data_IF_354836804112
#
_entry.id   IF_354836804112
#
_cell.length_a   1.000
_cell.length_b   1.000
_cell.length_c   1.000
_cell.angle_alpha   90.00
_cell.angle_beta   90.00
_cell.angle_gamma   90.00
#
_symmetry.space_group_name_H-M   'P 1'
#
loop_
_entity.id
_entity.type
_entity.pdbx_description
1 polymer ?
2 non-polymer ?
3 non-polymer ?
4 non-polymer ?
5 water ?
#
# COMPACT_ATOMS: atom_id res chain seq x y z
N UNK A 1 -14.13 6.95 23.92
CA UNK A 1 -15.39 7.70 24.13
C UNK A 1 -15.55 8.76 23.03
N UNK A 2 -14.59 9.65 22.83
CA UNK A 2 -14.83 10.66 21.76
C UNK A 2 -14.49 10.08 20.38
N UNK A 3 -13.39 9.35 20.24
CA UNK A 3 -12.99 8.92 18.88
C UNK A 3 -12.75 7.42 18.77
N UNK A 4 -13.48 6.76 17.89
CA UNK A 4 -13.14 5.39 17.57
C UNK A 4 -12.22 5.38 16.34
N UNK A 5 -10.97 5.00 16.57
CA UNK A 5 -10.00 4.80 15.50
C UNK A 5 -10.05 3.35 15.05
N UNK A 6 -10.38 3.12 13.78
CA UNK A 6 -10.42 1.77 13.23
C UNK A 6 -9.03 1.46 12.65
N UNK A 7 -8.31 0.55 13.29
CA UNK A 7 -6.98 0.17 12.81
C UNK A 7 -5.82 0.61 13.68
N UNK A 8 -4.91 -0.31 13.97
CA UNK A 8 -3.69 0.00 14.73
C UNK A 8 -2.42 -0.31 13.92
N UNK A 9 -2.49 -0.15 12.60
CA UNK A 9 -1.28 -0.09 11.82
C UNK A 9 -0.64 1.27 11.99
N UNK A 10 0.33 1.56 11.11
CA UNK A 10 1.07 2.81 11.15
C UNK A 10 0.16 4.04 11.17
N UNK A 11 -0.97 3.98 10.45
CA UNK A 11 -1.86 5.15 10.43
C UNK A 11 -2.64 5.29 11.73
N UNK A 12 -3.27 4.21 12.20
CA UNK A 12 -4.02 4.30 13.46
C UNK A 12 -3.13 4.73 14.59
N UNK A 13 -1.91 4.20 14.64
CA UNK A 13 -0.97 4.61 15.67
C UNK A 13 -0.69 6.11 15.59
N UNK A 14 -0.54 6.65 14.38
CA UNK A 14 -0.30 8.08 14.28
C UNK A 14 -1.53 8.85 14.75
N UNK A 15 -2.72 8.34 14.47
CA UNK A 15 -3.93 9.03 14.90
C UNK A 15 -4.03 8.99 16.42
N UNK A 16 -3.77 7.81 17.00
CA UNK A 16 -3.81 7.69 18.45
C UNK A 16 -2.81 8.60 19.15
N UNK A 17 -1.58 8.63 18.64
CA UNK A 17 -0.59 9.59 19.08
C UNK A 17 -1.13 11.01 18.96
N UNK A 18 -1.71 11.35 17.80
CA UNK A 18 -2.19 12.71 17.61
C UNK A 18 -3.30 13.06 18.60
N UNK A 19 -4.23 12.14 18.79
CA UNK A 19 -5.33 12.37 19.72
C UNK A 19 -4.82 12.41 21.16
N UNK A 20 -3.97 11.46 21.53
CA UNK A 20 -3.43 11.44 22.89
C UNK A 20 -2.70 12.74 23.22
N UNK A 21 -2.04 13.34 22.24
CA UNK A 21 -1.30 14.57 22.51
C UNK A 21 -2.20 15.78 22.66
N UNK A 22 -3.45 15.70 22.19
CA UNK A 22 -4.40 16.78 22.43
C UNK A 22 -5.31 16.48 23.61
N UNK A 23 -5.04 15.44 24.38
CA UNK A 23 -5.94 15.13 25.47
C UNK A 23 -7.27 14.58 25.02
N UNK A 24 -7.38 14.15 23.77
CA UNK A 24 -8.66 13.70 23.24
C UNK A 24 -8.86 12.23 23.53
N UNK A 25 -10.02 11.88 24.04
CA UNK A 25 -10.35 10.52 24.41
C UNK A 25 -10.62 9.70 23.15
N UNK A 26 -10.08 8.48 23.12
CA UNK A 26 -10.27 7.62 21.96
C UNK A 26 -10.06 6.16 22.34
N UNK A 27 -10.54 5.29 21.49
CA UNK A 27 -10.16 3.89 21.54
C UNK A 27 -9.81 3.47 20.13
N UNK A 28 -8.88 2.55 20.03
CA UNK A 28 -8.39 2.05 18.76
C UNK A 28 -8.77 0.59 18.64
N UNK A 29 -9.60 0.27 17.65
CA UNK A 29 -10.02 -1.10 17.42
C UNK A 29 -9.22 -1.69 16.29
N UNK A 30 -8.58 -2.85 16.55
CA UNK A 30 -7.71 -3.51 15.60
C UNK A 30 -8.02 -5.01 15.53
N UNK A 31 -8.03 -5.54 14.29
CA UNK A 31 -8.35 -6.94 14.05
C UNK A 31 -7.29 -7.87 14.59
N UNK A 32 -6.03 -7.57 14.28
CA UNK A 32 -4.93 -8.48 14.48
C UNK A 32 -4.66 -8.66 15.96
N UNK A 33 -3.96 -9.73 16.35
CA UNK A 33 -3.61 -9.89 17.77
C UNK A 33 -2.62 -8.83 18.28
N UNK A 34 -2.03 -8.03 17.39
CA UNK A 34 -1.15 -6.95 17.84
C UNK A 34 -1.25 -5.76 16.88
N UNK A 35 -0.50 -4.70 17.21
CA UNK A 35 -0.42 -3.50 16.39
C UNK A 35 0.66 -3.68 15.34
N UNK A 36 0.76 -2.75 14.40
CA UNK A 36 1.72 -2.82 13.31
C UNK A 36 1.11 -2.94 11.93
N UNK A 37 -0.16 -3.30 11.82
CA UNK A 37 -0.72 -3.42 10.49
C UNK A 37 -0.04 -4.53 9.73
N UNK A 38 0.15 -4.30 8.42
CA UNK A 38 0.72 -5.34 7.57
C UNK A 38 2.12 -5.75 8.00
N UNK A 39 2.90 -4.83 8.58
CA UNK A 39 4.30 -5.13 8.83
C UNK A 39 4.48 -6.27 9.83
N UNK A 40 3.48 -6.56 10.66
CA UNK A 40 3.57 -7.68 11.59
C UNK A 40 2.96 -8.96 11.05
N UNK A 41 2.36 -8.92 9.85
CA UNK A 41 1.65 -10.10 9.34
C UNK A 41 2.59 -11.20 8.90
N UNK A 42 3.70 -10.92 8.16
CA UNK A 42 4.70 -11.92 7.90
C UNK A 42 5.38 -11.85 9.23
N UNK A 43 5.65 -12.98 9.85
CA UNK A 43 6.20 -12.87 11.21
C UNK A 43 5.22 -13.54 12.11
N UNK A 44 4.01 -13.71 11.61
CA UNK A 44 2.96 -14.40 12.35
C UNK A 44 2.31 -15.36 11.37
N UNK A 45 2.97 -15.55 10.23
CA UNK A 45 2.46 -16.48 9.21
C UNK A 45 1.07 -16.09 8.86
N UNK A 46 0.82 -14.79 8.84
CA UNK A 46 -0.56 -14.33 8.62
C UNK A 46 -0.75 -14.03 7.13
N UNK A 47 -1.94 -14.32 6.63
CA UNK A 47 -2.26 -14.04 5.23
C UNK A 47 -2.43 -12.54 5.07
N UNK A 48 -1.54 -11.89 4.36
CA UNK A 48 -1.78 -10.48 4.13
C UNK A 48 -0.92 -10.03 2.98
N UNK A 49 -0.85 -8.73 2.70
CA UNK A 49 -0.10 -8.24 1.56
C UNK A 49 1.38 -8.46 1.62
N UNK A 50 1.93 -8.77 2.78
CA UNK A 50 3.35 -8.93 2.93
C UNK A 50 3.78 -10.35 2.62
N UNK A 51 5.09 -10.53 2.82
CA UNK A 51 5.76 -11.81 2.53
C UNK A 51 7.02 -11.78 3.38
N UNK A 52 7.69 -12.90 3.57
CA UNK A 52 8.82 -12.96 4.53
C UNK A 52 10.10 -12.31 4.01
N UNK A 53 10.10 -11.81 2.77
CA UNK A 53 11.29 -11.11 2.26
C UNK A 53 11.02 -9.63 2.23
N UNK A 54 9.82 -9.21 2.60
CA UNK A 54 9.44 -7.79 2.53
C UNK A 54 10.32 -6.93 3.43
N UNK A 55 10.99 -5.96 2.81
CA UNK A 55 11.69 -4.85 3.46
C UNK A 55 11.02 -3.56 3.02
N UNK A 56 11.28 -2.49 3.78
CA UNK A 56 10.95 -1.16 3.31
C UNK A 56 11.67 -0.88 2.00
N UNK A 57 11.00 -0.16 1.10
CA UNK A 57 11.72 0.44 -0.02
C UNK A 57 11.87 1.94 0.15
N UNK A 58 11.58 2.46 1.34
CA UNK A 58 11.81 3.86 1.68
C UNK A 58 12.85 3.92 2.78
N UNK A 59 13.67 4.98 2.77
CA UNK A 59 14.72 5.10 3.76
C UNK A 59 14.14 5.18 5.18
N UNK A 60 14.87 4.62 6.14
CA UNK A 60 14.32 4.49 7.49
C UNK A 60 14.08 5.85 8.13
N UNK A 61 15.04 6.78 7.99
CA UNK A 61 14.91 8.09 8.61
C UNK A 61 13.81 8.90 7.98
N UNK A 62 13.37 8.54 6.78
CA UNK A 62 12.21 9.16 6.18
C UNK A 62 10.94 8.39 6.47
N UNK A 63 11.05 7.21 7.06
CA UNK A 63 9.86 6.40 7.27
C UNK A 63 9.46 6.33 8.73
N UNK A 64 10.43 6.36 9.64
CA UNK A 64 10.12 6.44 11.04
C UNK A 64 9.25 7.65 11.34
N UNK A 65 8.56 7.57 12.47
CA UNK A 65 7.79 8.71 12.92
C UNK A 65 8.75 9.85 13.25
N UNK A 66 8.29 11.08 13.02
CA UNK A 66 9.17 12.24 13.16
C UNK A 66 9.75 12.36 14.57
N UNK A 67 8.95 12.09 15.61
CA UNK A 67 9.39 12.20 17.00
C UNK A 67 9.93 10.89 17.59
N UNK A 68 10.16 9.86 16.77
CA UNK A 68 10.46 8.52 17.30
C UNK A 68 11.32 7.77 16.28
N UNK A 69 12.62 8.04 16.27
CA UNK A 69 13.48 7.44 15.24
C UNK A 69 13.64 5.94 15.44
N UNK A 70 13.82 5.26 14.32
CA UNK A 70 14.05 3.80 14.38
C UNK A 70 15.42 3.58 15.02
N UNK A 71 15.64 2.41 15.62
CA UNK A 71 16.93 2.12 16.22
C UNK A 71 18.06 2.43 15.27
N UNK A 72 19.15 2.98 15.81
CA UNK A 72 20.29 3.42 14.97
C UNK A 72 20.88 2.25 14.19
N UNK A 73 20.86 1.06 14.78
CA UNK A 73 21.46 -0.10 14.14
C UNK A 73 20.59 -0.60 12.99
N UNK A 74 19.34 -0.16 12.91
CA UNK A 74 18.53 -0.55 11.78
C UNK A 74 19.24 -0.18 10.48
N UNK A 75 19.09 -0.99 9.44
CA UNK A 75 19.60 -0.59 8.12
C UNK A 75 18.69 0.46 7.51
N UNK A 76 19.14 0.97 6.36
CA UNK A 76 18.33 1.88 5.58
C UNK A 76 16.98 1.26 5.24
N UNK A 77 16.94 -0.03 4.94
CA UNK A 77 15.71 -0.71 4.51
C UNK A 77 15.39 -1.85 5.47
N UNK A 78 14.78 -1.56 6.62
CA UNK A 78 14.54 -2.61 7.63
C UNK A 78 13.67 -3.74 7.10
N UNK A 79 13.88 -4.92 7.67
CA UNK A 79 12.97 -6.04 7.39
C UNK A 79 11.59 -5.76 7.99
N UNK A 80 10.58 -6.46 7.48
CA UNK A 80 9.24 -6.34 8.02
C UNK A 80 9.21 -6.60 9.52
N UNK A 81 10.03 -7.53 10.02
CA UNK A 81 10.04 -7.79 11.45
C UNK A 81 10.62 -6.62 12.24
N UNK A 82 11.61 -5.92 11.68
CA UNK A 82 12.14 -4.76 12.39
C UNK A 82 11.12 -3.63 12.42
N UNK A 83 10.40 -3.43 11.32
CA UNK A 83 9.34 -2.42 11.26
C UNK A 83 8.25 -2.74 12.28
N UNK A 84 7.81 -4.00 12.30
CA UNK A 84 6.77 -4.39 13.24
C UNK A 84 7.21 -4.17 14.68
N UNK A 85 8.45 -4.51 15.00
CA UNK A 85 8.94 -4.29 16.35
C UNK A 85 9.03 -2.80 16.63
N UNK A 86 9.44 -2.02 15.63
CA UNK A 86 9.47 -0.57 15.77
C UNK A 86 8.09 -0.01 16.08
N UNK A 87 7.09 -0.42 15.32
CA UNK A 87 5.72 0.06 15.52
C UNK A 87 5.17 -0.30 16.91
N UNK A 88 5.32 -1.56 17.32
CA UNK A 88 4.95 -1.94 18.67
C UNK A 88 5.67 -1.08 19.69
N UNK A 89 6.97 -0.85 19.47
CA UNK A 89 7.75 -0.03 20.39
C UNK A 89 7.25 1.41 20.41
N UNK A 90 6.73 1.90 19.28
CA UNK A 90 6.14 3.23 19.26
C UNK A 90 4.88 3.29 20.11
N UNK A 91 3.98 2.32 19.93
CA UNK A 91 2.75 2.30 20.68
C UNK A 91 3.03 2.30 22.17
N UNK A 92 4.03 1.52 22.59
CA UNK A 92 4.42 1.48 23.99
C UNK A 92 4.89 2.85 24.47
N UNK A 93 5.84 3.43 23.75
CA UNK A 93 6.38 4.71 24.16
C UNK A 93 5.29 5.77 24.20
N UNK A 94 4.46 5.83 23.17
CA UNK A 94 3.45 6.88 23.09
C UNK A 94 2.29 6.66 24.06
N UNK A 95 2.32 5.59 24.85
CA UNK A 95 1.26 5.36 25.83
C UNK A 95 -0.07 4.98 25.20
N UNK A 96 -0.05 4.27 24.08
CA UNK A 96 -1.25 4.07 23.30
C UNK A 96 -1.98 2.78 23.62
N UNK A 97 -1.28 1.76 24.12
CA UNK A 97 -1.85 0.41 24.10
C UNK A 97 -3.05 0.26 25.03
N UNK A 98 -3.13 1.05 26.09
CA UNK A 98 -4.32 0.95 26.92
C UNK A 98 -5.56 1.53 26.25
N UNK A 99 -5.38 2.23 25.13
CA UNK A 99 -6.50 2.70 24.31
C UNK A 99 -6.77 1.79 23.12
N UNK A 100 -6.10 0.65 23.04
CA UNK A 100 -6.15 -0.22 21.87
C UNK A 100 -6.84 -1.52 22.26
N UNK A 101 -7.88 -1.89 21.54
CA UNK A 101 -8.56 -3.16 21.70
C UNK A 101 -8.09 -4.08 20.57
N UNK A 102 -7.23 -5.02 20.90
CA UNK A 102 -6.77 -6.01 19.92
C UNK A 102 -7.85 -7.07 19.70
N UNK A 103 -7.58 -7.95 18.72
CA UNK A 103 -8.51 -9.04 18.36
C UNK A 103 -9.96 -8.54 18.29
N UNK A 104 -10.14 -7.32 17.78
CA UNK A 104 -11.43 -6.63 17.79
C UNK A 104 -11.62 -6.04 16.41
N UNK A 105 -12.61 -6.53 15.69
CA UNK A 105 -12.78 -6.18 14.30
C UNK A 105 -14.06 -5.38 14.14
N UNK A 106 -13.96 -4.20 13.51
CA UNK A 106 -15.15 -3.38 13.34
C UNK A 106 -15.98 -3.93 12.18
N UNK A 107 -17.30 -4.08 12.39
CA UNK A 107 -18.16 -4.75 11.42
C UNK A 107 -19.21 -3.80 10.82
N UNK A 108 -19.78 -2.87 11.59
CA UNK A 108 -20.61 -1.84 10.95
C UNK A 108 -20.29 -0.48 11.54
N UNK A 109 -20.47 0.55 10.73
CA UNK A 109 -20.29 1.96 11.13
C UNK A 109 -21.44 2.75 10.52
N UNK A 110 -22.31 3.30 11.36
CA UNK A 110 -23.48 4.04 10.91
C UNK A 110 -23.58 5.37 11.63
N UNK A 111 -23.82 6.43 10.87
CA UNK A 111 -24.05 7.74 11.45
C UNK A 111 -25.49 7.87 11.93
N UNK A 112 -25.65 8.21 13.21
CA UNK A 112 -26.97 8.40 13.78
C UNK A 112 -27.42 9.83 13.53
N UNK A 113 -28.73 9.99 13.39
CA UNK A 113 -29.30 11.25 12.92
C UNK A 113 -28.97 12.43 13.82
N UNK A 114 -28.35 12.19 14.98
CA UNK A 114 -27.98 13.30 15.91
C UNK A 114 -26.49 13.62 15.81
N UNK A 115 -25.75 12.86 15.01
CA UNK A 115 -24.33 13.19 14.80
C UNK A 115 -23.42 12.06 15.19
N UNK A 116 -23.53 11.48 16.40
CA UNK A 116 -22.71 10.34 16.76
C UNK A 116 -22.76 9.14 15.84
N UNK A 117 -21.72 8.33 15.91
CA UNK A 117 -21.62 7.15 15.08
C UNK A 117 -21.80 5.90 15.95
N UNK A 118 -22.66 5.00 15.51
CA UNK A 118 -22.81 3.71 16.16
C UNK A 118 -21.81 2.75 15.52
N UNK A 119 -20.97 2.13 16.33
CA UNK A 119 -19.89 1.26 15.84
C UNK A 119 -20.06 -0.14 16.43
N UNK A 120 -20.17 -1.14 15.55
CA UNK A 120 -20.36 -2.52 15.99
C UNK A 120 -19.07 -3.28 15.75
N UNK A 121 -18.47 -3.78 16.83
CA UNK A 121 -17.23 -4.51 16.75
C UNK A 121 -17.48 -5.96 17.12
N UNK A 122 -16.67 -6.84 16.53
CA UNK A 122 -16.74 -8.28 16.87
C UNK A 122 -15.42 -8.66 17.54
N UNK A 123 -15.50 -9.23 18.74
CA UNK A 123 -14.26 -9.53 19.49
C UNK A 123 -13.74 -10.95 19.31
N UNK A 124 -12.84 -11.37 20.20
CA UNK A 124 -12.28 -12.74 20.16
C UNK A 124 -13.45 -13.71 20.26
N UNK A 125 -14.26 -13.55 21.32
CA UNK A 125 -15.42 -14.44 21.57
C UNK A 125 -16.34 -14.59 20.37
N UNK A 126 -16.07 -13.84 19.30
CA UNK A 126 -16.96 -13.87 18.12
C UNK A 126 -18.17 -13.05 18.45
N UNK A 127 -18.20 -12.53 19.67
CA UNK A 127 -19.37 -11.76 20.13
C UNK A 127 -19.37 -10.40 19.48
N UNK A 128 -20.49 -9.71 19.60
CA UNK A 128 -20.60 -8.38 18.97
C UNK A 128 -21.12 -7.38 19.99
N UNK A 129 -20.52 -6.22 20.01
CA UNK A 129 -20.99 -5.16 20.90
C UNK A 129 -21.12 -3.88 20.08
N UNK A 130 -22.13 -3.09 20.38
CA UNK A 130 -22.46 -1.91 19.62
C UNK A 130 -22.25 -0.70 20.52
N UNK A 131 -21.49 0.29 20.02
CA UNK A 131 -21.12 1.44 20.81
C UNK A 131 -21.27 2.70 19.98
N UNK A 132 -21.46 3.82 20.67
CA UNK A 132 -21.61 5.13 20.06
C UNK A 132 -20.36 5.97 20.32
N UNK A 133 -19.91 6.68 19.29
CA UNK A 133 -18.76 7.55 19.41
C UNK A 133 -19.08 8.87 18.75
N UNK A 134 -18.40 9.91 19.23
CA UNK A 134 -18.57 11.24 18.66
C UNK A 134 -18.13 11.24 17.21
N UNK A 135 -16.94 10.70 16.95
CA UNK A 135 -16.31 10.76 15.65
C UNK A 135 -15.58 9.44 15.41
N UNK A 136 -15.38 9.13 14.13
CA UNK A 136 -14.75 7.88 13.73
C UNK A 136 -13.64 8.22 12.75
N UNK A 137 -12.46 7.68 12.99
CA UNK A 137 -11.33 7.79 12.07
C UNK A 137 -11.06 6.42 11.47
N UNK A 138 -11.21 6.31 10.16
CA UNK A 138 -10.91 5.10 9.42
C UNK A 138 -9.41 5.08 9.11
N UNK A 139 -8.73 4.05 9.60
CA UNK A 139 -7.30 3.86 9.41
C UNK A 139 -7.07 2.39 9.12
N UNK A 140 -7.89 1.84 8.22
CA UNK A 140 -7.96 0.40 8.00
C UNK A 140 -7.10 -0.06 6.85
N UNK A 141 -6.31 0.82 6.23
CA UNK A 141 -5.50 0.47 5.08
C UNK A 141 -6.36 0.27 3.84
N UNK A 142 -5.70 0.27 2.67
CA UNK A 142 -6.41 0.04 1.42
C UNK A 142 -5.90 -1.19 0.65
N UNK A 143 -5.22 -2.12 1.33
CA UNK A 143 -4.91 -3.42 0.76
C UNK A 143 -5.74 -4.51 1.43
N UNK A 144 -7.05 -4.39 1.26
CA UNK A 144 -7.99 -5.26 2.00
C UNK A 144 -8.44 -6.47 1.18
N UNK A 145 -8.79 -6.25 -0.08
CA UNK A 145 -9.33 -7.37 -0.85
C UNK A 145 -8.38 -7.66 -2.00
N UNK A 146 -8.00 -8.93 -2.20
CA UNK A 146 -7.15 -9.29 -3.32
C UNK A 146 -7.82 -8.94 -4.63
N UNK A 147 -7.03 -8.44 -5.56
CA UNK A 147 -7.56 -8.08 -6.89
C UNK A 147 -7.01 -9.03 -7.94
N UNK A 148 -7.74 -10.09 -8.24
CA UNK A 148 -7.37 -11.00 -9.30
C UNK A 148 -7.79 -10.43 -10.65
N UNK A 149 -7.12 -10.81 -11.73
CA UNK A 149 -7.53 -10.31 -13.05
C UNK A 149 -8.87 -10.92 -13.46
N UNK A 150 -9.61 -10.17 -14.26
CA UNK A 150 -10.92 -10.58 -14.74
C UNK A 150 -10.89 -10.63 -16.25
N UNK A 151 -11.07 -11.80 -16.87
CA UNK A 151 -11.27 -13.05 -16.13
C UNK A 151 -9.96 -13.74 -15.81
N UNK A 152 -10.03 -14.87 -15.11
CA UNK A 152 -8.91 -15.78 -15.10
C UNK A 152 -8.64 -16.24 -16.53
N UNK A 153 -7.41 -16.62 -16.83
CA UNK A 153 -7.16 -17.37 -18.07
C UNK A 153 -8.03 -18.62 -18.14
N UNK A 154 -8.35 -19.04 -19.37
CA UNK A 154 -9.19 -20.20 -19.58
C UNK A 154 -8.50 -21.47 -19.07
N UNK A 155 -9.31 -22.42 -18.60
CA UNK A 155 -8.78 -23.66 -18.06
C UNK A 155 -8.30 -23.59 -16.63
N UNK A 156 -8.52 -22.47 -15.94
CA UNK A 156 -8.06 -22.33 -14.56
C UNK A 156 -8.71 -23.35 -13.65
N UNK A 157 -9.98 -23.68 -13.89
CA UNK A 157 -10.67 -24.66 -13.05
C UNK A 157 -10.09 -26.06 -13.23
N UNK A 158 -9.62 -26.38 -14.44
CA UNK A 158 -8.97 -27.66 -14.70
C UNK A 158 -7.51 -27.69 -14.28
N UNK A 159 -7.01 -26.65 -13.62
CA UNK A 159 -5.59 -26.53 -13.39
C UNK A 159 -5.11 -27.63 -12.43
N UNK A 160 -3.97 -28.23 -12.75
CA UNK A 160 -3.45 -29.28 -11.89
C UNK A 160 -2.93 -28.75 -10.58
N UNK A 161 -2.51 -27.49 -10.56
CA UNK A 161 -1.85 -26.96 -9.34
C UNK A 161 -2.58 -25.87 -8.58
N UNK A 162 -1.83 -25.02 -7.90
CA UNK A 162 -2.45 -24.02 -7.00
C UNK A 162 -2.44 -22.66 -7.62
N UNK A 163 -3.60 -22.03 -7.71
CA UNK A 163 -3.67 -20.62 -8.18
C UNK A 163 -3.87 -19.76 -6.93
N UNK A 164 -2.89 -18.92 -6.63
CA UNK A 164 -2.95 -18.14 -5.38
C UNK A 164 -2.62 -16.68 -5.62
N UNK A 165 -2.98 -15.84 -4.67
CA UNK A 165 -2.69 -14.41 -4.71
C UNK A 165 -1.53 -14.12 -3.76
N UNK A 166 -0.85 -12.99 -3.98
CA UNK A 166 0.23 -12.60 -3.06
C UNK A 166 -0.28 -12.46 -1.63
N UNK A 167 -1.59 -12.28 -1.44
CA UNK A 167 -2.15 -12.36 -0.10
C UNK A 167 -1.83 -13.71 0.53
N UNK A 168 -2.20 -14.78 -0.16
CA UNK A 168 -2.01 -16.14 0.40
C UNK A 168 -0.52 -16.53 0.36
N UNK A 169 0.35 -15.64 -0.12
CA UNK A 169 1.79 -15.99 -0.25
C UNK A 169 2.55 -15.46 0.94
N UNK A 170 3.35 -16.31 1.54
CA UNK A 170 4.14 -15.89 2.71
C UNK A 170 5.64 -16.15 2.48
N UNK A 171 5.99 -17.34 2.06
CA UNK A 171 7.44 -17.67 1.99
C UNK A 171 7.77 -18.56 0.80
N UNK A 172 8.75 -18.13 0.03
CA UNK A 172 9.24 -18.98 -1.04
C UNK A 172 9.65 -20.36 -0.59
N UNK A 173 10.05 -20.51 0.67
CA UNK A 173 10.31 -21.83 1.19
C UNK A 173 9.16 -22.78 0.95
N UNK A 174 7.92 -22.27 0.99
CA UNK A 174 6.74 -23.10 0.79
C UNK A 174 6.62 -23.62 -0.62
N UNK A 175 7.56 -23.26 -1.50
CA UNK A 175 7.51 -23.66 -2.90
C UNK A 175 8.82 -24.30 -3.33
N UNK A 176 9.63 -24.75 -2.36
CA UNK A 176 10.94 -25.31 -2.67
C UNK A 176 10.81 -26.45 -3.68
N UNK A 177 11.61 -26.40 -4.74
CA UNK A 177 11.60 -27.48 -5.74
C UNK A 177 10.41 -27.44 -6.69
N UNK A 178 9.49 -26.50 -6.47
CA UNK A 178 8.27 -26.47 -7.30
C UNK A 178 8.48 -25.49 -8.47
N UNK A 179 7.65 -25.61 -9.50
CA UNK A 179 7.74 -24.72 -10.68
C UNK A 179 6.61 -23.69 -10.52
N UNK A 180 6.96 -22.42 -10.39
CA UNK A 180 5.94 -21.38 -10.08
C UNK A 180 5.91 -20.21 -11.06
N UNK A 181 4.72 -19.79 -11.45
CA UNK A 181 4.51 -18.60 -12.26
C UNK A 181 4.05 -17.45 -11.37
N UNK A 182 4.79 -16.33 -11.41
CA UNK A 182 4.39 -15.08 -10.75
C UNK A 182 3.80 -14.15 -11.79
N UNK A 183 2.61 -13.61 -11.50
CA UNK A 183 1.91 -12.71 -12.45
C UNK A 183 1.91 -11.29 -11.88
N UNK A 184 2.53 -10.36 -12.58
CA UNK A 184 2.61 -8.97 -12.14
C UNK A 184 3.97 -8.38 -12.36
N UNK A 185 4.09 -7.06 -12.30
CA UNK A 185 5.42 -6.42 -12.40
C UNK A 185 5.46 -5.29 -11.36
N UNK A 186 4.75 -5.48 -10.25
CA UNK A 186 4.71 -4.46 -9.20
C UNK A 186 5.58 -4.82 -8.02
N UNK A 187 5.52 -4.01 -6.97
CA UNK A 187 6.39 -4.25 -5.82
C UNK A 187 6.29 -5.69 -5.34
N UNK A 188 5.06 -6.17 -5.16
CA UNK A 188 4.86 -7.56 -4.74
C UNK A 188 5.46 -8.53 -5.76
N UNK A 189 5.19 -8.31 -7.04
CA UNK A 189 5.53 -9.30 -8.04
C UNK A 189 7.03 -9.51 -8.14
N UNK A 190 7.82 -8.43 -8.18
CA UNK A 190 9.25 -8.61 -8.37
C UNK A 190 9.88 -9.20 -7.13
N UNK A 191 9.39 -8.77 -5.94
CA UNK A 191 9.90 -9.30 -4.68
C UNK A 191 9.61 -10.80 -4.56
N UNK A 192 8.37 -11.21 -4.88
CA UNK A 192 7.99 -12.60 -4.71
C UNK A 192 8.67 -13.47 -5.78
N UNK A 193 8.78 -12.98 -7.01
CA UNK A 193 9.60 -13.67 -8.01
C UNK A 193 11.05 -13.82 -7.53
N UNK A 194 11.67 -12.72 -7.10
CA UNK A 194 13.03 -12.78 -6.54
C UNK A 194 13.11 -13.82 -5.43
N UNK A 195 12.11 -13.85 -4.56
CA UNK A 195 12.14 -14.79 -3.44
C UNK A 195 11.99 -16.22 -3.93
N UNK A 196 11.03 -16.46 -4.83
CA UNK A 196 10.90 -17.78 -5.46
C UNK A 196 12.16 -18.17 -6.22
N UNK A 197 12.93 -17.20 -6.68
CA UNK A 197 14.10 -17.52 -7.47
C UNK A 197 15.18 -18.22 -6.69
N UNK A 198 15.04 -18.38 -5.37
CA UNK A 198 16.06 -19.06 -4.57
C UNK A 198 15.51 -20.26 -3.82
N UNK A 199 14.26 -20.62 -4.05
CA UNK A 199 13.66 -21.85 -3.54
C UNK A 199 12.99 -22.68 -4.63
N UNK A 200 12.24 -22.05 -5.53
CA UNK A 200 11.60 -22.76 -6.63
C UNK A 200 12.65 -23.43 -7.51
N UNK A 201 12.25 -24.53 -8.13
CA UNK A 201 13.09 -25.10 -9.18
C UNK A 201 13.14 -24.16 -10.36
N UNK A 202 12.00 -23.56 -10.69
CA UNK A 202 11.94 -22.60 -11.78
C UNK A 202 10.93 -21.52 -11.42
N UNK A 203 11.31 -20.28 -11.66
CA UNK A 203 10.42 -19.15 -11.43
C UNK A 203 10.20 -18.41 -12.74
N UNK A 204 8.94 -18.32 -13.14
CA UNK A 204 8.53 -17.57 -14.32
C UNK A 204 7.84 -16.28 -13.91
N UNK A 205 8.17 -15.18 -14.59
CA UNK A 205 7.56 -13.88 -14.35
C UNK A 205 6.71 -13.51 -15.55
N UNK A 206 5.40 -13.73 -15.45
CA UNK A 206 4.46 -13.46 -16.55
C UNK A 206 4.04 -11.99 -16.47
N UNK A 207 4.43 -11.22 -17.47
CA UNK A 207 4.12 -9.75 -17.50
C UNK A 207 3.30 -9.41 -18.75
N UNK A 208 2.38 -8.48 -18.61
CA UNK A 208 1.54 -8.07 -19.76
C UNK A 208 1.90 -6.64 -20.14
N UNK A 209 1.66 -5.71 -19.23
CA UNK A 209 2.01 -4.30 -19.47
C UNK A 209 3.34 -4.01 -18.79
N UNK A 210 4.16 -3.17 -19.41
CA UNK A 210 5.50 -2.89 -18.87
C UNK A 210 5.51 -1.80 -17.83
N UNK A 211 6.30 -2.00 -16.78
CA UNK A 211 6.48 -0.98 -15.76
C UNK A 211 7.93 -0.55 -15.72
N UNK A 212 8.16 0.67 -15.26
CA UNK A 212 9.52 1.13 -15.09
C UNK A 212 10.10 0.51 -13.81
N UNK A 213 11.17 -0.26 -13.97
CA UNK A 213 11.78 -0.98 -12.86
C UNK A 213 12.98 -0.17 -12.43
N UNK A 214 12.88 0.44 -11.26
CA UNK A 214 13.88 1.39 -10.80
C UNK A 214 14.61 0.80 -9.60
N UNK A 215 15.94 0.90 -9.53
CA UNK A 215 16.64 0.47 -8.32
C UNK A 215 16.21 1.31 -7.13
N UNK A 216 16.42 0.74 -5.94
CA UNK A 216 16.12 1.47 -4.72
C UNK A 216 17.08 2.64 -4.50
N UNK A 217 18.01 2.87 -5.41
CA UNK A 217 19.16 3.71 -5.14
C UNK A 217 19.75 4.18 -6.46
N UNK A 218 19.97 5.49 -6.58
CA UNK A 218 20.85 6.04 -7.60
C UNK A 218 21.84 6.96 -6.90
N UNK A 219 23.06 7.05 -7.45
CA UNK A 219 24.16 7.78 -6.83
C UNK A 219 24.36 7.40 -5.36
N UNK A 220 24.10 6.15 -5.01
CA UNK A 220 24.09 5.78 -3.62
C UNK A 220 22.92 6.31 -2.84
N UNK A 221 22.10 7.19 -3.42
CA UNK A 221 21.01 7.84 -2.73
C UNK A 221 19.71 7.08 -2.95
N UNK A 222 19.05 6.70 -1.87
CA UNK A 222 17.70 6.17 -1.96
C UNK A 222 16.83 7.09 -2.82
N UNK A 223 16.01 6.48 -3.69
CA UNK A 223 15.21 7.28 -4.62
C UNK A 223 14.30 8.27 -3.88
N UNK A 224 13.82 7.92 -2.70
CA UNK A 224 13.03 8.89 -1.94
C UNK A 224 13.89 9.91 -1.21
N UNK A 225 15.16 9.57 -0.92
CA UNK A 225 16.09 10.60 -0.46
C UNK A 225 16.33 11.64 -1.56
N UNK A 226 16.55 11.20 -2.80
CA UNK A 226 16.80 12.14 -3.92
C UNK A 226 15.58 13.05 -4.03
N UNK A 227 14.39 12.44 -3.98
CA UNK A 227 13.14 13.21 -4.14
C UNK A 227 13.13 14.45 -3.25
N UNK A 228 13.91 14.44 -2.18
CA UNK A 228 13.87 15.58 -1.23
C UNK A 228 15.03 16.50 -1.55
N UNK A 229 16.10 15.94 -2.08
CA UNK A 229 17.31 16.74 -2.34
C UNK A 229 16.91 18.06 -2.98
N UNK A 230 17.43 19.19 -2.47
CA UNK A 230 17.07 20.49 -3.01
C UNK A 230 17.40 20.50 -4.48
N UNK A 231 18.61 20.05 -4.82
CA UNK A 231 19.02 20.11 -6.21
C UNK A 231 18.07 19.38 -7.14
N UNK A 232 17.29 18.43 -6.63
CA UNK A 232 16.31 17.75 -7.48
C UNK A 232 15.02 18.56 -7.59
N UNK A 233 14.57 19.14 -6.47
CA UNK A 233 13.45 20.06 -6.55
C UNK A 233 13.84 21.34 -7.26
N UNK A 234 15.14 21.69 -7.22
CA UNK A 234 15.67 22.77 -8.05
C UNK A 234 15.36 22.58 -9.53
N UNK A 235 15.00 21.38 -9.92
CA UNK A 235 15.00 20.94 -11.31
C UNK A 235 13.59 20.97 -11.90
N UNK A 236 13.53 21.11 -13.22
CA UNK A 236 12.22 21.13 -13.93
C UNK A 236 11.69 19.70 -14.08
N UNK A 237 10.37 19.54 -14.20
CA UNK A 237 9.74 18.20 -14.26
C UNK A 237 10.03 17.52 -15.59
N UNK A 238 10.88 18.12 -16.40
CA UNK A 238 11.32 17.47 -17.66
C UNK A 238 12.83 17.33 -17.53
N UNK A 239 13.47 18.28 -16.87
CA UNK A 239 14.91 18.19 -16.61
C UNK A 239 15.17 16.98 -15.70
N UNK A 240 14.24 16.71 -14.78
CA UNK A 240 14.40 15.58 -13.84
C UNK A 240 14.13 14.29 -14.61
N UNK A 241 13.01 14.25 -15.35
CA UNK A 241 12.69 13.04 -16.14
C UNK A 241 13.96 12.63 -16.87
N UNK A 242 14.59 13.57 -17.54
CA UNK A 242 15.79 13.23 -18.33
C UNK A 242 16.88 12.77 -17.36
N UNK A 243 17.07 13.50 -16.27
CA UNK A 243 18.04 13.04 -15.26
C UNK A 243 17.74 11.60 -14.90
N UNK A 244 16.48 11.31 -14.58
CA UNK A 244 16.19 9.95 -14.11
C UNK A 244 16.44 8.94 -15.22
N UNK A 245 15.86 9.17 -16.40
CA UNK A 245 15.98 8.19 -17.47
C UNK A 245 17.41 8.07 -17.97
N UNK A 246 18.21 9.12 -17.88
CA UNK A 246 19.62 8.94 -18.19
C UNK A 246 20.32 8.15 -17.09
N UNK A 247 20.04 8.47 -15.82
CA UNK A 247 20.61 7.68 -14.72
C UNK A 247 20.20 6.22 -14.84
N UNK A 248 18.89 5.97 -14.99
CA UNK A 248 18.41 4.61 -15.13
C UNK A 248 19.20 3.84 -16.19
N UNK A 249 19.47 4.48 -17.33
CA UNK A 249 20.12 3.72 -18.38
C UNK A 249 21.59 3.45 -18.08
N UNK A 250 22.25 4.33 -17.33
CA UNK A 250 23.60 4.01 -16.87
C UNK A 250 23.56 2.86 -15.88
N UNK A 251 22.53 2.79 -15.06
CA UNK A 251 22.52 1.78 -13.97
C UNK A 251 22.02 0.40 -14.39
N UNK A 252 20.97 0.34 -15.19
CA UNK A 252 20.38 -0.95 -15.54
C UNK A 252 20.29 -1.10 -17.05
N UNK A 253 20.43 0.00 -17.78
CA UNK A 253 20.28 -0.05 -19.23
C UNK A 253 18.83 0.09 -19.62
N UNK A 254 18.37 -0.74 -20.54
CA UNK A 254 16.96 -0.66 -21.01
C UNK A 254 16.24 -1.96 -20.68
N UNK A 255 14.99 -1.85 -20.28
CA UNK A 255 14.23 -3.04 -19.81
C UNK A 255 14.08 -4.08 -20.92
N UNK A 256 13.82 -3.65 -22.14
CA UNK A 256 13.67 -4.60 -23.28
C UNK A 256 14.83 -5.57 -23.28
N UNK A 257 16.03 -5.09 -22.95
CA UNK A 257 17.18 -5.98 -23.01
C UNK A 257 17.28 -6.93 -21.82
N UNK A 258 16.32 -6.91 -20.89
CA UNK A 258 16.17 -7.96 -19.88
C UNK A 258 14.98 -8.85 -20.17
N UNK A 259 14.37 -8.70 -21.35
CA UNK A 259 13.21 -9.49 -21.71
C UNK A 259 11.90 -8.89 -21.26
N UNK A 260 11.96 -7.68 -20.72
CA UNK A 260 10.73 -7.13 -20.12
C UNK A 260 10.06 -6.17 -21.12
N UNK A 261 8.72 -6.10 -21.10
CA UNK A 261 8.03 -5.17 -21.96
C UNK A 261 8.45 -3.76 -21.60
N UNK A 262 8.78 -2.98 -22.60
CA UNK A 262 9.13 -1.57 -22.34
C UNK A 262 7.82 -0.82 -22.14
N UNK A 263 7.72 0.00 -21.08
CA UNK A 263 6.52 0.77 -20.84
C UNK A 263 6.09 1.67 -21.97
N UNK A 264 4.85 2.14 -21.91
CA UNK A 264 4.29 3.02 -22.98
C UNK A 264 4.18 4.43 -22.44
N UNK A 265 5.21 4.91 -21.77
CA UNK A 265 5.13 6.18 -21.06
C UNK A 265 6.41 6.47 -20.30
N UNK A 266 6.83 7.74 -20.09
CA UNK A 266 8.05 7.97 -19.35
C UNK A 266 7.90 7.62 -17.90
N UNK A 267 9.00 7.74 -17.17
CA UNK A 267 8.96 7.49 -15.71
C UNK A 267 7.96 8.47 -15.09
N UNK A 268 7.55 8.22 -13.84
CA UNK A 268 6.57 9.07 -13.13
C UNK A 268 5.24 8.86 -13.77
N UNK A 269 5.16 9.05 -15.06
CA UNK A 269 3.89 8.70 -15.76
C UNK A 269 3.55 7.28 -15.36
N UNK A 270 2.27 7.00 -15.06
CA UNK A 270 1.89 5.66 -14.54
C UNK A 270 2.58 5.41 -13.21
N UNK A 271 3.29 4.29 -13.07
CA UNK A 271 3.89 3.98 -11.77
C UNK A 271 5.26 3.32 -11.94
N UNK A 272 6.04 3.32 -10.86
CA UNK A 272 7.39 2.74 -10.94
C UNK A 272 7.51 1.65 -9.91
N UNK A 273 8.09 0.53 -10.31
CA UNK A 273 8.32 -0.54 -9.35
C UNK A 273 9.77 -0.51 -8.91
N UNK A 274 9.99 -0.60 -7.61
CA UNK A 274 11.33 -0.56 -7.03
C UNK A 274 11.85 -1.97 -6.83
N UNK A 275 13.09 -2.22 -7.23
CA UNK A 275 13.74 -3.49 -6.97
C UNK A 275 15.23 -3.36 -7.18
N UNK A 276 16.02 -3.91 -6.26
CA UNK A 276 17.45 -4.10 -6.51
C UNK A 276 17.76 -5.48 -7.09
N UNK A 277 16.77 -6.34 -7.25
CA UNK A 277 17.06 -7.76 -7.48
C UNK A 277 16.57 -8.32 -8.81
N UNK A 278 15.43 -7.87 -9.33
CA UNK A 278 14.70 -8.67 -10.31
C UNK A 278 15.43 -8.73 -11.65
N UNK A 279 16.05 -7.63 -12.07
CA UNK A 279 16.82 -7.63 -13.32
C UNK A 279 17.99 -8.59 -13.23
N UNK A 280 18.76 -8.50 -12.14
CA UNK A 280 19.89 -9.39 -11.96
C UNK A 280 19.44 -10.84 -11.93
N UNK A 281 18.31 -11.10 -11.27
CA UNK A 281 17.78 -12.46 -11.25
C UNK A 281 17.50 -12.96 -12.66
N UNK A 282 16.98 -12.07 -13.51
CA UNK A 282 16.70 -12.44 -14.89
C UNK A 282 17.99 -12.77 -15.61
N UNK A 283 18.96 -11.84 -15.53
CA UNK A 283 20.25 -12.03 -16.15
C UNK A 283 20.98 -13.26 -15.60
N UNK A 284 20.64 -13.74 -14.40
CA UNK A 284 21.20 -14.99 -13.92
C UNK A 284 20.34 -16.20 -14.24
N UNK A 285 19.25 -16.01 -15.00
CA UNK A 285 18.40 -17.12 -15.35
C UNK A 285 17.58 -17.66 -14.20
N UNK A 286 17.58 -16.98 -13.05
CA UNK A 286 16.82 -17.44 -11.91
C UNK A 286 15.34 -17.12 -12.06
N UNK A 287 15.03 -16.05 -12.77
CA UNK A 287 13.66 -15.69 -13.11
C UNK A 287 13.61 -15.53 -14.62
N UNK A 288 12.56 -16.07 -15.25
CA UNK A 288 12.40 -16.06 -16.70
C UNK A 288 11.18 -15.23 -17.08
N UNK A 289 11.41 -14.09 -17.78
CA UNK A 289 10.32 -13.23 -18.17
C UNK A 289 9.49 -13.93 -19.20
N UNK A 290 8.19 -13.91 -18.99
CA UNK A 290 7.26 -14.55 -19.94
C UNK A 290 6.19 -13.53 -20.26
N UNK A 291 5.42 -13.69 -21.34
CA UNK A 291 4.33 -12.78 -21.60
C UNK A 291 3.14 -13.13 -20.74
N UNK A 292 1.96 -12.80 -21.21
CA UNK A 292 0.76 -13.01 -20.38
C UNK A 292 0.30 -14.47 -20.45
N UNK A 293 -0.34 -14.94 -19.39
CA UNK A 293 -0.87 -16.32 -19.36
C UNK A 293 -2.14 -16.32 -20.23
N UNK A 294 -2.23 -17.26 -21.15
CA UNK A 294 -3.39 -17.35 -22.02
C UNK A 294 -4.30 -18.53 -21.71
N UNK A 295 -3.81 -19.55 -21.02
CA UNK A 295 -4.64 -20.72 -20.71
C UNK A 295 -3.88 -21.61 -19.74
N UNK A 296 -4.62 -22.41 -19.01
CA UNK A 296 -4.00 -23.43 -18.15
C UNK A 296 -4.36 -24.75 -18.78
N UNK A 297 -3.36 -25.52 -19.18
CA UNK A 297 -3.57 -26.84 -19.83
C UNK A 297 -3.11 -27.92 -18.87
N UNK A 298 -3.98 -28.35 -17.98
CA UNK A 298 -3.62 -29.38 -16.99
C UNK A 298 -2.53 -28.93 -16.05
N UNK A 299 -1.30 -29.42 -16.23
CA UNK A 299 -0.17 -29.10 -15.33
C UNK A 299 0.63 -27.99 -15.95
N UNK A 300 0.22 -27.53 -17.12
CA UNK A 300 1.07 -26.56 -17.82
C UNK A 300 0.42 -25.17 -17.86
N UNK A 301 1.26 -24.15 -18.03
CA UNK A 301 0.75 -22.77 -18.19
C UNK A 301 1.15 -22.35 -19.61
N UNK A 302 0.19 -21.94 -20.40
CA UNK A 302 0.42 -21.54 -21.78
C UNK A 302 0.37 -20.02 -21.85
N UNK A 303 1.35 -19.46 -22.54
CA UNK A 303 1.46 -17.98 -22.59
C UNK A 303 1.05 -17.51 -23.96
N UNK A 304 0.89 -16.20 -24.09
CA UNK A 304 0.37 -15.61 -25.33
C UNK A 304 1.34 -15.74 -26.48
N UNK A 305 2.60 -16.11 -26.20
CA UNK A 305 3.63 -16.27 -27.25
C UNK A 305 3.62 -17.70 -27.74
N UNK A 306 2.55 -18.45 -27.44
CA UNK A 306 2.56 -19.87 -27.75
C UNK A 306 3.43 -20.75 -26.87
N UNK A 307 4.42 -20.20 -26.16
CA UNK A 307 5.23 -21.08 -25.33
C UNK A 307 4.45 -21.55 -24.12
N UNK A 308 5.05 -22.47 -23.38
CA UNK A 308 4.31 -23.24 -22.42
C UNK A 308 5.31 -23.80 -21.42
N UNK A 309 4.88 -23.95 -20.17
CA UNK A 309 5.74 -24.48 -19.12
C UNK A 309 4.88 -25.26 -18.15
N UNK A 310 5.36 -26.38 -17.62
CA UNK A 310 4.67 -27.00 -16.49
C UNK A 310 4.82 -26.13 -15.26
N UNK A 311 3.74 -25.99 -14.50
CA UNK A 311 3.70 -25.10 -13.36
C UNK A 311 2.89 -25.76 -12.26
N UNK A 312 3.47 -25.86 -11.07
CA UNK A 312 2.70 -26.38 -9.95
C UNK A 312 1.91 -25.29 -9.22
N UNK A 313 2.23 -24.01 -9.45
CA UNK A 313 1.53 -22.92 -8.78
C UNK A 313 1.60 -21.65 -9.61
N UNK A 314 0.59 -20.81 -9.45
CA UNK A 314 0.57 -19.46 -10.00
C UNK A 314 0.28 -18.51 -8.87
N UNK A 315 1.10 -17.47 -8.75
CA UNK A 315 0.97 -16.51 -7.67
C UNK A 315 0.60 -15.19 -8.31
N UNK A 316 -0.64 -14.75 -8.08
CA UNK A 316 -1.16 -13.54 -8.69
C UNK A 316 -0.79 -12.34 -7.82
N UNK A 317 0.12 -11.51 -8.33
CA UNK A 317 0.54 -10.27 -7.70
C UNK A 317 -0.06 -9.14 -8.51
N UNK A 318 -1.39 -9.16 -8.64
CA UNK A 318 -2.13 -8.18 -9.39
C UNK A 318 -2.74 -7.11 -8.49
N UNK A 319 -2.29 -7.01 -7.25
CA UNK A 319 -2.62 -5.90 -6.39
C UNK A 319 -3.80 -6.19 -5.48
N UNK A 320 -4.36 -5.11 -4.95
CA UNK A 320 -5.42 -5.22 -3.97
C UNK A 320 -6.53 -4.24 -4.27
N UNK A 321 -7.74 -4.66 -4.00
CA UNK A 321 -8.90 -3.79 -4.04
C UNK A 321 -9.08 -3.05 -2.72
N UNK A 322 -9.48 -1.80 -2.83
CA UNK A 322 -9.68 -0.90 -1.70
C UNK A 322 -11.15 -0.95 -1.32
N UNK A 323 -11.47 -1.57 -0.20
CA UNK A 323 -12.85 -1.71 0.24
C UNK A 323 -12.97 -1.32 1.71
N UNK A 324 -14.21 -1.11 2.14
CA UNK A 324 -14.52 -0.70 3.51
C UNK A 324 -15.80 -1.39 3.95
N UNK A 325 -15.76 -2.70 4.18
CA UNK A 325 -17.01 -3.45 4.46
C UNK A 325 -17.82 -2.90 5.62
N UNK A 326 -17.16 -2.28 6.59
CA UNK A 326 -17.84 -1.78 7.81
C UNK A 326 -18.58 -0.48 7.52
N UNK A 327 -18.33 0.11 6.36
CA UNK A 327 -19.02 1.36 5.96
C UNK A 327 -20.13 1.01 4.97
N UNK A 328 -21.39 0.90 5.43
CA UNK A 328 -22.47 0.49 4.55
C UNK A 328 -22.53 1.13 3.15
N UNK A 329 -22.41 2.45 3.05
CA UNK A 329 -22.40 3.09 1.71
C UNK A 329 -20.97 3.19 1.18
N UNK A 330 -19.98 3.16 2.06
CA UNK A 330 -18.59 3.09 1.60
C UNK A 330 -17.89 4.39 1.36
N UNK A 331 -16.58 4.33 1.18
CA UNK A 331 -15.76 5.55 0.98
C UNK A 331 -16.44 6.42 -0.07
N UNK A 332 -16.64 7.71 0.25
CA UNK A 332 -17.28 8.61 -0.69
C UNK A 332 -16.53 8.38 -1.98
N UNK A 333 -17.26 8.00 -3.01
CA UNK A 333 -16.58 7.68 -4.28
C UNK A 333 -17.31 8.33 -5.46
N UNK A 334 -16.62 8.44 -6.58
CA UNK A 334 -17.27 8.97 -7.79
C UNK A 334 -17.70 7.77 -8.63
N UNK A 335 -18.59 8.00 -9.58
CA UNK A 335 -19.03 6.91 -10.47
C UNK A 335 -17.79 6.24 -11.04
N UNK A 336 -16.80 7.04 -11.45
CA UNK A 336 -15.57 6.49 -12.07
C UNK A 336 -14.81 5.60 -11.09
N UNK A 337 -15.13 5.66 -9.81
CA UNK A 337 -14.41 4.88 -8.79
C UNK A 337 -13.39 5.75 -8.12
N UNK A 338 -13.40 7.04 -8.44
CA UNK A 338 -12.42 7.99 -7.86
C UNK A 338 -12.81 8.33 -6.43
N UNK A 339 -11.84 8.30 -5.52
CA UNK A 339 -12.09 8.70 -4.15
C UNK A 339 -12.48 10.17 -4.12
N UNK A 340 -13.49 10.50 -3.31
CA UNK A 340 -13.91 11.88 -3.09
C UNK A 340 -13.76 12.19 -1.60
N UNK A 341 -12.56 12.66 -1.24
CA UNK A 341 -12.24 13.03 0.12
C UNK A 341 -11.57 14.38 0.07
N UNK A 342 -12.18 15.36 0.73
CA UNK A 342 -11.59 16.69 0.81
C UNK A 342 -10.19 16.57 1.34
N UNK A 343 -9.21 17.09 0.58
CA UNK A 343 -7.81 17.01 0.93
C UNK A 343 -7.45 15.57 1.30
N UNK A 344 -8.04 14.62 0.58
CA UNK A 344 -7.76 13.19 0.66
C UNK A 344 -8.15 12.57 2.01
N UNK A 345 -8.84 13.31 2.90
CA UNK A 345 -9.13 12.83 4.24
C UNK A 345 -10.63 12.84 4.55
N UNK A 346 -11.36 13.84 4.07
CA UNK A 346 -12.61 14.23 4.69
C UNK A 346 -13.78 14.06 3.72
N UNK A 347 -14.76 13.23 4.06
CA UNK A 347 -15.98 13.18 3.25
C UNK A 347 -16.69 14.52 3.32
N UNK A 348 -17.43 14.88 2.28
CA UNK A 348 -18.03 16.22 2.29
C UNK A 348 -19.41 16.20 2.93
N UNK A 349 -20.02 15.04 3.01
CA UNK A 349 -21.41 14.97 3.49
C UNK A 349 -21.55 14.36 4.87
N UNK A 350 -20.49 13.75 5.40
CA UNK A 350 -20.62 13.01 6.67
C UNK A 350 -19.65 13.59 7.72
N UNK A 351 -20.10 14.55 8.55
CA UNK A 351 -19.24 15.13 9.59
C UNK A 351 -18.85 14.08 10.61
N UNK A 352 -17.61 14.17 11.09
CA UNK A 352 -17.14 13.27 12.12
C UNK A 352 -16.58 11.96 11.63
N UNK A 353 -16.47 11.77 10.31
CA UNK A 353 -15.75 10.66 9.71
C UNK A 353 -14.47 11.16 9.06
N UNK A 354 -13.39 10.42 9.25
CA UNK A 354 -12.12 10.83 8.70
C UNK A 354 -11.40 9.60 8.18
N UNK A 355 -10.73 9.75 7.04
CA UNK A 355 -9.90 8.69 6.49
C UNK A 355 -8.45 9.13 6.52
N UNK A 356 -7.61 8.32 7.15
CA UNK A 356 -6.20 8.60 7.35
C UNK A 356 -5.38 7.48 6.72
N UNK A 357 -4.36 7.83 5.94
CA UNK A 357 -3.52 6.83 5.28
C UNK A 357 -3.98 6.39 3.90
N UNK A 358 -5.13 6.87 3.44
CA UNK A 358 -5.65 6.58 2.12
C UNK A 358 -5.06 7.54 1.09
N UNK A 359 -3.74 7.71 1.15
CA UNK A 359 -3.00 8.41 0.11
C UNK A 359 -1.93 7.47 -0.40
N UNK A 360 -1.42 7.80 -1.58
CA UNK A 360 -0.34 7.00 -2.17
C UNK A 360 0.73 7.96 -2.69
N UNK A 361 1.69 8.34 -1.85
CA UNK A 361 2.68 9.30 -2.27
C UNK A 361 3.88 8.69 -2.91
N UNK A 362 4.72 9.55 -3.44
CA UNK A 362 6.01 9.06 -3.95
C UNK A 362 6.88 8.99 -2.70
N UNK A 363 7.25 7.79 -2.30
CA UNK A 363 8.03 7.71 -1.07
C UNK A 363 7.22 7.29 0.13
N UNK A 364 7.71 7.61 1.31
CA UNK A 364 7.08 7.13 2.54
C UNK A 364 5.75 7.84 2.83
N UNK A 365 4.84 7.06 3.37
CA UNK A 365 3.53 7.59 3.73
C UNK A 365 3.51 8.25 5.10
N UNK A 366 4.63 8.22 5.84
CA UNK A 366 4.58 8.50 7.27
C UNK A 366 4.32 9.98 7.55
N UNK A 367 5.21 10.86 7.09
CA UNK A 367 5.00 12.30 7.23
C UNK A 367 3.58 12.70 6.84
N UNK A 368 3.02 12.03 5.83
CA UNK A 368 1.69 12.40 5.38
C UNK A 368 0.64 12.01 6.40
N UNK A 369 0.70 10.78 6.93
CA UNK A 369 -0.31 10.42 7.90
C UNK A 369 -0.08 11.15 9.21
N UNK A 370 1.18 11.53 9.51
CA UNK A 370 1.43 12.32 10.72
C UNK A 370 0.74 13.67 10.61
N UNK A 371 0.78 14.27 9.41
CA UNK A 371 0.10 15.54 9.19
C UNK A 371 -1.41 15.33 9.14
N UNK A 372 -1.87 14.25 8.50
CA UNK A 372 -3.30 13.95 8.48
C UNK A 372 -3.85 13.81 9.88
N UNK A 373 -3.17 12.97 10.71
CA UNK A 373 -3.58 12.75 12.10
C UNK A 373 -3.60 14.04 12.89
N UNK A 374 -2.60 14.89 12.66
CA UNK A 374 -2.55 16.12 13.44
C UNK A 374 -3.68 17.05 13.06
N UNK A 375 -4.02 17.12 11.77
CA UNK A 375 -5.16 17.91 11.35
C UNK A 375 -6.46 17.33 11.91
N UNK A 376 -6.70 16.05 11.70
CA UNK A 376 -7.96 15.40 12.17
C UNK A 376 -8.14 15.66 13.67
N UNK A 377 -7.07 15.56 14.45
CA UNK A 377 -7.17 15.79 15.91
C UNK A 377 -7.63 17.21 16.19
N UNK A 378 -7.14 18.17 15.41
CA UNK A 378 -7.53 19.59 15.62
C UNK A 378 -8.98 19.78 15.15
N UNK A 379 -9.44 19.00 14.18
CA UNK A 379 -10.85 19.06 13.75
C UNK A 379 -11.74 18.42 14.82
N UNK A 380 -11.28 17.34 15.45
CA UNK A 380 -12.12 16.65 16.45
C UNK A 380 -12.40 17.55 17.66
N UNK A 381 -11.39 18.27 18.16
CA UNK A 381 -11.68 19.10 19.31
C UNK A 381 -11.80 20.57 18.95
N UNK A 382 -11.91 20.90 17.67
CA UNK A 382 -12.42 22.19 17.27
C UNK A 382 -11.40 23.29 17.03
N UNK A 383 -10.10 23.02 17.22
CA UNK A 383 -9.11 24.01 16.83
C UNK A 383 -9.10 24.29 15.32
N UNK A 384 -9.61 23.36 14.50
CA UNK A 384 -9.69 23.52 13.05
C UNK A 384 -11.11 23.28 12.58
N UNK A 385 -11.42 23.83 11.40
CA UNK A 385 -12.75 23.79 10.80
C UNK A 385 -12.63 23.48 9.31
N UNK A 386 -13.68 22.96 8.76
CA UNK A 386 -13.89 22.52 7.40
C UNK A 386 -14.64 23.58 6.61
N UNK A 387 -14.40 23.67 5.31
CA UNK A 387 -15.27 24.48 4.45
C UNK A 387 -16.69 23.91 4.43
N UNK A 388 -17.63 24.76 4.00
CA UNK A 388 -18.94 24.23 3.66
C UNK A 388 -18.79 23.08 2.66
N UNK A 389 -19.82 22.25 2.56
CA UNK A 389 -19.70 21.01 1.79
C UNK A 389 -19.47 21.28 0.30
N UNK A 390 -20.23 22.19 -0.29
CA UNK A 390 -20.00 22.55 -1.69
C UNK A 390 -18.53 22.88 -1.92
N UNK A 391 -18.00 23.76 -1.06
CA UNK A 391 -16.59 24.15 -1.20
C UNK A 391 -15.67 22.96 -1.00
N UNK A 392 -16.10 21.95 -0.26
CA UNK A 392 -15.26 20.77 -0.15
C UNK A 392 -15.31 19.94 -1.45
N UNK A 393 -16.48 19.83 -2.07
CA UNK A 393 -16.53 19.14 -3.37
C UNK A 393 -15.76 19.88 -4.45
N UNK A 394 -15.44 21.16 -4.25
CA UNK A 394 -14.66 21.88 -5.25
C UNK A 394 -13.18 21.53 -5.18
N UNK A 395 -12.62 21.41 -3.96
CA UNK A 395 -11.23 20.96 -3.86
C UNK A 395 -11.09 19.54 -4.40
N UNK A 396 -12.00 18.64 -3.99
CA UNK A 396 -12.13 17.33 -4.59
C UNK A 396 -12.15 17.46 -6.12
N UNK A 397 -12.95 18.39 -6.64
CA UNK A 397 -13.08 18.56 -8.08
C UNK A 397 -11.77 18.92 -8.77
N UNK A 398 -11.06 19.93 -8.25
CA UNK A 398 -9.82 20.31 -8.91
C UNK A 398 -8.68 19.33 -8.62
N UNK A 399 -8.71 18.63 -7.47
CA UNK A 399 -7.71 17.59 -7.26
C UNK A 399 -7.89 16.45 -8.25
N UNK A 400 -9.15 16.07 -8.51
CA UNK A 400 -9.45 14.93 -9.36
C UNK A 400 -9.19 15.26 -10.82
N UNK A 401 -9.80 16.34 -11.33
CA UNK A 401 -9.55 16.71 -12.71
C UNK A 401 -8.07 16.98 -12.96
N UNK A 402 -7.31 17.14 -11.88
CA UNK A 402 -5.85 17.35 -12.02
C UNK A 402 -5.10 16.04 -12.07
N UNK A 403 -5.66 14.98 -11.50
CA UNK A 403 -4.99 13.64 -11.55
C UNK A 403 -5.28 13.00 -12.92
N UNK A 404 -6.36 13.41 -13.57
CA UNK A 404 -6.58 12.89 -14.96
C UNK A 404 -5.57 13.62 -15.85
N UNK A 405 -5.20 14.84 -15.48
CA UNK A 405 -4.18 15.55 -16.25
C UNK A 405 -2.83 14.82 -16.19
N UNK A 406 -2.54 14.19 -15.07
CA UNK A 406 -1.22 13.53 -14.90
C UNK A 406 -1.30 12.03 -15.21
N UNK A 407 -2.40 11.37 -14.86
CA UNK A 407 -2.42 9.90 -15.02
C UNK A 407 -3.58 9.45 -15.87
N UNK A 408 -4.32 10.39 -16.46
CA UNK A 408 -5.52 9.97 -17.20
C UNK A 408 -6.43 9.15 -16.31
N UNK A 409 -7.09 8.15 -16.88
CA UNK A 409 -8.08 7.37 -16.10
C UNK A 409 -7.36 6.45 -15.11
N UNK A 410 -6.31 5.74 -15.53
CA UNK A 410 -5.64 4.75 -14.63
C UNK A 410 -6.71 4.00 -13.86
N UNK A 411 -6.64 3.99 -12.53
CA UNK A 411 -7.62 3.20 -11.74
C UNK A 411 -7.48 3.51 -10.25
N UNK A 412 -6.25 3.63 -9.75
CA UNK A 412 -6.04 4.00 -8.33
C UNK A 412 -5.25 5.29 -8.23
N UNK A 413 -5.54 6.25 -9.11
CA UNK A 413 -4.81 7.54 -9.08
C UNK A 413 -5.56 8.51 -8.18
N UNK A 414 -6.76 8.14 -7.74
CA UNK A 414 -7.61 9.01 -6.90
C UNK A 414 -7.03 9.16 -5.49
N UNK A 415 -5.91 8.55 -5.19
CA UNK A 415 -5.27 8.66 -3.85
C UNK A 415 -3.81 9.08 -4.03
N UNK A 416 -3.42 9.36 -5.26
CA UNK A 416 -2.02 9.76 -5.55
C UNK A 416 -1.81 11.19 -5.06
N UNK A 417 -0.67 11.44 -4.44
CA UNK A 417 -0.41 12.80 -3.85
C UNK A 417 1.05 13.21 -4.05
N UNK A 418 1.28 14.48 -4.35
CA UNK A 418 2.67 15.00 -4.42
C UNK A 418 3.12 15.17 -2.98
N UNK A 419 4.16 14.46 -2.54
CA UNK A 419 4.45 14.49 -1.12
C UNK A 419 4.89 15.87 -0.67
N UNK A 420 5.53 16.64 -1.54
CA UNK A 420 6.02 17.95 -1.18
C UNK A 420 4.91 18.95 -0.88
N UNK A 421 4.13 19.31 -1.90
CA UNK A 421 3.07 20.33 -1.70
C UNK A 421 2.03 19.94 -0.66
N UNK A 422 1.63 18.67 -0.63
CA UNK A 422 0.61 18.20 0.33
C UNK A 422 1.01 18.57 1.74
N UNK A 423 2.13 18.02 2.22
CA UNK A 423 2.63 18.29 3.58
C UNK A 423 2.69 19.79 3.84
N UNK A 424 3.04 20.60 2.82
CA UNK A 424 3.21 22.05 3.00
C UNK A 424 1.92 22.71 3.45
N UNK A 425 0.79 22.13 3.07
CA UNK A 425 -0.52 22.70 3.45
C UNK A 425 -0.82 22.36 4.92
N UNK A 426 0.06 21.59 5.56
CA UNK A 426 -0.14 21.27 6.99
C UNK A 426 1.06 21.81 7.76
#
# INVERSE_FOLDING_TARGET
MRVCVIGAGLSGLAVGHALKERGISFVCLEKAPDVGGIWRQPGAGERGPGYRTLHLNTAKQLTGYADFPMPDAYPLYPRHSQVAAYLRSFAEWAGLLDHVELRTEVVSVRQDADGPWTVVSRGADGAQVSRRFEQVVVASGHHNEPALPDPLPAGADSFAGTILHSLDYRDGGDFAGRRVVVVGLGASAVDIAADLSRHAERTLLSVRRGLHIVPKQLFGMSVDEIAEAPWWNEMSFDERRRWVEQALLVARGRLSDYGLPEPDHPVFSSATTLSDEILSRIRHGAVTPKPAIASFDGDRVVFTDGTSEPADAVVYCTGFHMTFPFLPAGCPMSADGSVELYRRVVPADRPGLYFVGLVAPVGAITRLVEAQAEWVARLVDGAAVLPAADQMREEIGTYLTGIVQRYGRTEGASIQVDVGPYLAEFRESLPV
#
